data_IF_578972842987
#
_entry.id   IF_578972842987
#
_cell.length_a   1.000
_cell.length_b   1.000
_cell.length_c   1.000
_cell.angle_alpha   90.00
_cell.angle_beta   90.00
_cell.angle_gamma   90.00
#
_symmetry.space_group_name_H-M   'P 1'
#
loop_
_entity.id
_entity.type
_entity.pdbx_description
1 polymer ?
#
# COMPACT_ATOMS: atom_id res chain seq x y z
N UNK A 1 3.28 4.20 63.19
CA UNK A 1 4.07 3.24 62.70
C UNK A 1 3.55 2.00 62.33
N UNK A 2 2.62 2.22 60.51
CA UNK A 2 3.48 1.77 59.45
C UNK A 2 3.61 0.36 59.32
N UNK A 3 2.38 -0.32 58.16
CA UNK A 3 3.35 -0.72 57.28
C UNK A 3 1.85 -1.42 56.40
N UNK A 4 2.42 -0.66 54.86
CA UNK A 4 0.99 -0.70 53.80
C UNK A 4 2.16 -2.03 53.31
N UNK A 5 0.71 -3.24 53.20
CA UNK A 5 1.32 -4.85 52.76
C UNK A 5 1.54 -4.54 51.28
N UNK A 6 2.82 -4.81 51.03
CA UNK A 6 3.37 -4.65 49.17
C UNK A 6 2.85 -5.05 48.90
N UNK A 7 2.19 -4.49 47.67
CA UNK A 7 1.48 -5.44 46.58
C UNK A 7 2.57 -5.62 46.14
N UNK A 8 3.36 -6.91 45.97
CA UNK A 8 3.79 -7.44 45.21
C UNK A 8 3.17 -7.94 43.86
N UNK A 9 3.19 -7.31 42.78
CA UNK A 9 2.23 -7.36 41.28
C UNK A 9 3.00 -8.77 40.97
N UNK A 10 2.50 -10.25 40.83
CA UNK A 10 3.53 -11.41 40.32
C UNK A 10 4.10 -11.17 38.87
N UNK A 11 4.60 -9.93 38.55
CA UNK A 11 5.19 -9.89 37.36
C UNK A 11 7.02 -9.87 36.91
N UNK A 12 7.32 -10.79 38.17
CA UNK A 12 8.96 -10.53 37.99
C UNK A 12 9.41 -11.42 36.67
N UNK A 13 9.02 -10.94 35.48
CA UNK A 13 9.84 -11.25 33.99
C UNK A 13 10.16 -9.83 33.43
N UNK A 14 11.33 -10.04 33.23
CA UNK A 14 12.09 -8.86 32.83
C UNK A 14 11.18 -8.09 31.49
N UNK A 15 10.82 -6.82 31.95
CA UNK A 15 10.00 -6.45 30.60
C UNK A 15 10.72 -6.16 29.29
N UNK A 16 10.53 -6.59 28.34
CA UNK A 16 11.07 -7.10 27.21
C UNK A 16 11.65 -5.68 26.65
N UNK A 17 13.13 -5.34 26.38
CA UNK A 17 13.48 -4.29 25.88
C UNK A 17 12.95 -3.70 24.45
N UNK A 18 12.72 -2.65 24.81
CA UNK A 18 11.98 -1.65 23.54
C UNK A 18 12.44 -1.81 22.08
N UNK A 19 12.26 -2.62 21.56
CA UNK A 19 13.45 -2.34 20.01
C UNK A 19 12.35 -1.79 19.59
N UNK A 20 12.64 -0.32 19.34
CA UNK A 20 12.49 0.99 18.73
C UNK A 20 13.41 0.32 17.06
N UNK A 21 12.84 -0.45 16.50
CA UNK A 21 13.18 -1.01 14.93
C UNK A 21 13.52 0.64 13.98
N UNK A 22 14.60 0.83 13.62
CA UNK A 22 14.59 1.95 12.73
C UNK A 22 13.23 1.91 11.87
N UNK A 23 12.70 3.17 11.75
CA UNK A 23 11.12 3.13 11.22
C UNK A 23 11.73 3.80 9.63
N UNK A 24 10.71 2.95 8.48
CA UNK A 24 11.29 3.24 7.16
C UNK A 24 10.87 4.72 6.69
N UNK A 25 11.75 4.73 6.40
CA UNK A 25 11.13 6.63 6.45
C UNK A 25 10.39 6.93 5.15
N UNK A 26 9.85 7.70 5.00
CA UNK A 26 8.57 8.06 4.03
C UNK A 26 9.22 7.44 2.57
N UNK A 27 9.98 8.10 2.16
CA UNK A 27 10.67 7.95 1.12
C UNK A 27 11.06 6.14 0.75
N UNK A 28 11.77 5.28 1.66
CA UNK A 28 12.38 3.87 1.78
C UNK A 28 10.81 3.35 1.82
N UNK A 29 9.69 3.60 2.45
CA UNK A 29 8.56 3.01 2.50
C UNK A 29 7.84 3.17 0.58
N UNK A 30 8.11 4.42 0.18
CA UNK A 30 7.38 4.43 -0.96
C UNK A 30 8.45 3.63 -2.22
N UNK A 31 9.95 3.49 -1.99
CA UNK A 31 10.46 2.80 -3.00
C UNK A 31 10.25 1.38 -2.34
N UNK A 32 10.02 0.72 -1.48
CA UNK A 32 9.59 -0.34 -1.19
C UNK A 32 8.01 -0.63 -1.17
N UNK A 33 7.54 -0.10 -1.71
CA UNK A 33 5.88 0.04 -2.16
C UNK A 33 6.44 -0.44 -4.03
N UNK A 34 6.98 0.79 -4.48
CA UNK A 34 7.69 0.67 -6.03
C UNK A 34 8.14 -1.12 -6.43
N UNK A 35 8.70 -1.18 -5.43
CA UNK A 35 9.78 -2.20 -5.98
C UNK A 35 8.88 -3.48 -5.85
N UNK A 36 7.65 -3.95 -4.74
CA UNK A 36 6.59 -4.61 -5.11
C UNK A 36 6.14 -4.89 -6.05
N UNK A 37 5.47 -3.37 -6.29
CA UNK A 37 4.58 -3.51 -7.97
C UNK A 37 5.28 -3.79 -9.26
N UNK A 38 6.78 -3.83 -8.68
CA UNK A 38 7.73 -3.84 -9.91
C UNK A 38 8.15 -5.57 -10.01
N UNK A 39 7.91 -6.05 -8.94
CA UNK A 39 7.88 -7.69 -9.19
C UNK A 39 6.80 -8.22 -10.01
N UNK A 40 5.63 -7.82 -9.98
CA UNK A 40 4.82 -8.18 -10.10
C UNK A 40 3.82 -7.46 -11.69
N UNK A 41 3.96 -6.53 -12.20
CA UNK A 41 3.37 -5.44 -13.11
C UNK A 41 4.69 -4.58 -13.70
N UNK A 42 5.01 -4.69 -14.76
CA UNK A 42 5.47 -3.91 -15.45
C UNK A 42 5.04 -2.70 -15.72
N UNK A 43 5.87 -1.29 -15.98
CA UNK A 43 5.50 0.27 -16.12
C UNK A 43 5.19 0.20 -17.69
N UNK A 44 4.19 0.59 -17.83
CA UNK A 44 3.75 1.26 -19.48
C UNK A 44 4.07 2.65 -19.41
N UNK A 45 4.09 3.44 -20.59
CA UNK A 45 4.90 4.56 -20.48
C UNK A 45 3.58 4.97 -21.87
N UNK A 46 2.55 5.51 -22.16
CA UNK A 46 2.08 5.94 -23.22
C UNK A 46 1.61 7.49 -23.43
N UNK A 47 1.46 7.75 -24.42
CA UNK A 47 0.63 9.15 -24.63
C UNK A 47 -0.76 8.72 -25.59
N UNK A 48 -1.85 8.70 -25.12
CA UNK A 48 -2.70 9.13 -25.76
C UNK A 48 -3.49 10.58 -26.02
N UNK A 49 -4.64 10.25 -26.77
CA UNK A 49 -5.13 11.66 -27.13
C UNK A 49 -6.06 12.07 -25.87
N UNK A 50 -6.13 13.52 -25.82
CA UNK A 50 -6.46 14.36 -24.66
C UNK A 50 -7.65 13.75 -24.05
N UNK A 51 -9.15 14.00 -25.30
CA UNK A 51 -10.06 13.63 -25.14
C UNK A 51 -10.47 11.96 -24.49
N UNK A 52 -9.92 11.25 -25.27
CA UNK A 52 -9.69 9.48 -24.55
C UNK A 52 -9.31 9.87 -22.64
N UNK A 53 -8.21 10.48 -22.55
CA UNK A 53 -8.07 10.37 -21.19
C UNK A 53 -9.27 10.78 -20.18
N UNK A 54 -9.61 11.92 -20.70
CA UNK A 54 -10.51 12.64 -19.97
C UNK A 54 -11.77 12.23 -19.95
N UNK A 55 -12.23 11.00 -20.68
CA UNK A 55 -13.56 10.44 -20.76
C UNK A 55 -13.28 9.10 -19.57
N UNK A 56 -11.81 8.59 -19.53
CA UNK A 56 -11.02 7.53 -19.42
C UNK A 56 -11.15 7.91 -17.70
N UNK A 57 -10.92 9.01 -17.00
CA UNK A 57 -10.88 9.74 -15.22
C UNK A 57 -12.45 9.50 -15.23
N UNK A 58 -13.52 10.49 -16.30
CA UNK A 58 -14.37 10.04 -16.07
C UNK A 58 -15.20 8.81 -15.71
N UNK A 59 -14.57 7.86 -16.07
CA UNK A 59 -15.26 6.57 -15.86
C UNK A 59 -14.67 5.83 -14.63
N UNK A 60 -13.36 6.10 -14.16
CA UNK A 60 -12.64 5.54 -13.38
C UNK A 60 -13.08 5.80 -12.24
N UNK A 61 -13.73 7.34 -12.13
CA UNK A 61 -14.61 8.09 -11.09
C UNK A 61 -15.87 7.76 -10.30
N UNK A 62 -16.44 7.24 -11.38
CA UNK A 62 -17.77 7.06 -11.06
C UNK A 62 -17.83 5.44 -10.79
N UNK A 63 -16.76 4.55 -11.49
CA UNK A 63 -16.68 3.20 -11.05
C UNK A 63 -15.78 2.82 -9.78
N UNK A 64 -15.26 4.18 -9.37
CA UNK A 64 -14.23 3.86 -7.99
C UNK A 64 -13.01 2.85 -8.25
N UNK A 65 -12.64 3.05 -9.57
CA UNK A 65 -11.61 2.22 -10.34
C UNK A 65 -10.09 3.34 -10.45
N UNK A 66 -9.05 2.39 -10.39
CA UNK A 66 -8.32 3.11 -10.98
C UNK A 66 -7.48 2.97 -12.33
N UNK A 67 -6.87 4.24 -12.72
CA UNK A 67 -6.29 3.75 -14.20
C UNK A 67 -5.47 3.12 -14.55
N UNK A 68 -5.19 2.29 -13.76
CA UNK A 68 -4.25 0.89 -13.88
C UNK A 68 -5.35 -0.07 -14.21
N UNK A 69 -5.73 -0.63 -13.56
CA UNK A 69 -7.28 -1.42 -13.54
C UNK A 69 -8.16 -1.43 -14.59
N UNK A 70 -8.50 -0.18 -15.19
CA UNK A 70 -9.03 -0.39 -15.87
C UNK A 70 -8.24 -0.07 -17.46
N UNK A 71 -7.13 -0.25 -17.48
CA UNK A 71 -6.10 -0.39 -18.51
C UNK A 71 -5.98 -2.07 -18.40
N UNK A 72 -6.11 -2.48 -17.38
CA UNK A 72 -5.85 -4.04 -17.28
C UNK A 72 -7.34 -5.12 -17.61
N UNK A 73 -8.57 -4.29 -17.40
CA UNK A 73 -9.44 -4.77 -17.42
C UNK A 73 -10.10 -4.56 -19.04
N UNK A 74 -9.79 -3.41 -19.72
CA UNK A 74 -9.42 -3.69 -21.12
C UNK A 74 -8.74 -4.22 -22.30
N UNK A 75 -7.28 -4.32 -21.54
CA UNK A 75 -6.55 -5.82 -22.18
C UNK A 75 -7.13 -7.17 -21.98
N UNK A 76 -7.32 -7.19 -21.19
CA UNK A 76 -8.13 -8.57 -20.56
C UNK A 76 -9.26 -9.10 -21.88
N UNK A 77 -10.18 -7.58 -21.93
CA UNK A 77 -11.46 -7.98 -22.91
C UNK A 77 -10.79 -7.99 -24.16
N UNK A 78 -10.29 -7.30 -24.63
CA UNK A 78 -8.99 -7.04 -25.85
C UNK A 78 -8.90 -8.49 -26.53
N UNK A 79 -7.64 -9.37 -25.18
CA UNK A 79 -6.77 -10.77 -25.41
C UNK A 79 -8.04 -11.53 -25.86
N UNK A 80 -9.64 -11.37 -25.08
CA UNK A 80 -10.36 -12.92 -24.94
C UNK A 80 -11.21 -12.55 -25.71
N UNK A 81 -11.32 -11.60 -26.62
CA UNK A 81 -12.48 -11.56 -27.90
C UNK A 81 -11.67 -11.40 -29.09
N UNK A 82 -9.96 -11.67 -29.19
CA UNK A 82 -9.25 -12.01 -30.06
C UNK A 82 -9.15 -13.64 -30.27
#
# INVERSE_FOLDING_TARGET
>A
MSQAANVETSSAKPKRSYRKGQPLTASERQLASVARKRETHKEIKVFVRKALKDRMLEVCEAEGLTQAEFIETLLERELAER
#
